data_IF_352257687060
#
_entry.id   IF_352257687060
#
_cell.length_a   1.000
_cell.length_b   1.000
_cell.length_c   1.000
_cell.angle_alpha   90.00
_cell.angle_beta   90.00
_cell.angle_gamma   90.00
#
_symmetry.space_group_name_H-M   'P 1'
#
loop_
_entity.id
_entity.type
_entity.pdbx_description
1 polymer ?
#
# COMPACT_ATOMS: atom_id res chain seq x y z
N UNK A 1 3.28 -22.00 9.34
CA UNK A 1 3.41 -21.26 8.40
C UNK A 1 4.35 -20.31 8.47
N UNK A 2 5.94 -20.65 7.85
CA UNK A 2 6.81 -19.77 8.49
C UNK A 2 6.44 -18.04 7.34
N UNK A 3 6.23 -17.56 8.33
CA UNK A 3 6.65 -16.34 7.67
C UNK A 3 7.70 -14.79 8.04
N UNK A 4 8.58 -14.67 7.41
CA UNK A 4 9.91 -13.65 7.50
C UNK A 4 10.44 -14.57 8.91
N UNK A 5 10.54 -16.52 9.13
CA UNK A 5 11.14 -16.54 9.82
C UNK A 5 10.50 -16.64 11.01
N UNK A 6 9.45 -16.43 11.31
CA UNK A 6 8.44 -16.92 12.56
C UNK A 6 7.03 -17.54 12.16
N UNK A 7 6.78 -18.15 13.28
CA UNK A 7 5.28 -19.04 12.99
C UNK A 7 4.11 -17.72 13.36
N UNK A 8 3.27 -18.16 12.31
CA UNK A 8 2.36 -16.85 11.29
C UNK A 8 1.31 -17.52 12.29
N UNK A 9 0.95 -18.22 13.58
CA UNK A 9 -0.24 -18.62 14.02
C UNK A 9 0.18 -17.51 15.15
N UNK A 10 -1.26 -16.74 16.20
CA UNK A 10 -3.07 -16.93 15.53
C UNK A 10 -2.78 -15.78 14.40
N UNK A 11 -2.10 -15.42 13.41
CA UNK A 11 -2.46 -14.34 12.52
C UNK A 11 -2.34 -14.61 11.00
N UNK A 12 -2.92 -16.16 10.48
CA UNK A 12 -3.29 -15.61 9.53
C UNK A 12 -2.52 -15.18 7.78
N UNK A 13 -2.02 -16.58 7.72
CA UNK A 13 -2.09 -17.21 6.32
C UNK A 13 -2.03 -18.55 6.21
N UNK A 14 -3.40 -19.63 5.38
CA UNK A 14 -3.50 -20.69 5.82
C UNK A 14 -3.30 -21.33 3.78
N UNK A 15 -2.47 -22.26 4.38
CA UNK A 15 -2.88 -23.10 2.72
C UNK A 15 -4.21 -23.88 2.52
N UNK A 16 -4.76 -23.82 2.09
CA UNK A 16 -5.82 -24.49 1.48
C UNK A 16 -6.26 -25.32 0.57
N UNK A 17 -6.33 -26.79 0.45
CA UNK A 17 -6.62 -28.05 -0.42
C UNK A 17 -8.21 -28.43 -0.82
N UNK A 18 -8.58 -28.20 -2.09
CA UNK A 18 -10.20 -28.63 -2.49
C UNK A 18 -9.83 -29.92 -2.81
N UNK A 19 -10.14 -31.27 -2.89
CA UNK A 19 -9.99 -32.37 -2.92
C UNK A 19 -11.40 -33.03 -3.13
N UNK A 20 -12.04 -33.34 -4.26
CA UNK A 20 -13.12 -33.78 -4.47
C UNK A 20 -14.90 -32.98 -3.59
N UNK A 21 -14.55 -32.10 -3.67
CA UNK A 21 -15.55 -30.67 -3.14
C UNK A 21 -16.94 -30.49 -3.88
N UNK A 22 -17.91 -31.04 -3.65
CA UNK A 22 -19.02 -30.65 -4.08
C UNK A 22 -19.61 -29.50 -3.71
N UNK A 23 -19.86 -28.50 -4.71
CA UNK A 23 -20.82 -27.33 -4.52
C UNK A 23 -22.39 -27.16 -5.36
N UNK A 24 -23.17 -26.67 -4.89
CA UNK A 24 -24.46 -26.60 -5.02
C UNK A 24 -24.52 -25.22 -5.98
N UNK A 25 -25.10 -25.47 -7.30
CA UNK A 25 -25.18 -25.31 -8.72
C UNK A 25 -25.73 -23.75 -8.03
N UNK A 26 -26.87 -23.29 -7.22
CA UNK A 26 -27.20 -21.83 -6.55
C UNK A 26 -25.62 -21.34 -5.89
N UNK A 27 -24.59 -21.77 -5.71
CA UNK A 27 -23.45 -21.05 -5.38
C UNK A 27 -22.88 -20.47 -6.37
N UNK A 28 -22.98 -20.49 -7.29
CA UNK A 28 -22.39 -19.93 -8.49
C UNK A 28 -22.24 -18.51 -8.32
N UNK A 29 -21.71 -17.75 -8.60
CA UNK A 29 -21.29 -16.07 -8.43
C UNK A 29 -21.26 -15.95 -10.02
N UNK A 30 -22.53 -14.50 -9.87
CA UNK A 30 -22.73 -14.19 -11.53
C UNK A 30 -23.44 -15.37 -12.63
N UNK A 31 -22.67 -16.20 -12.94
CA UNK A 31 -22.95 -16.92 -13.88
C UNK A 31 -21.74 -17.65 -14.55
N UNK A 32 -21.37 -18.85 -15.53
CA UNK A 32 -20.68 -19.86 -16.03
C UNK A 32 -20.02 -18.69 -17.05
N UNK A 33 -18.55 -19.24 -17.07
CA UNK A 33 -17.52 -18.75 -17.53
C UNK A 33 -17.30 -16.69 -17.05
N UNK A 34 -17.48 -16.00 -16.15
CA UNK A 34 -17.43 -15.26 -15.95
C UNK A 34 -16.55 -15.22 -14.64
N UNK A 35 -16.32 -15.80 -13.89
CA UNK A 35 -14.81 -15.88 -12.91
C UNK A 35 -13.79 -14.77 -12.79
N UNK A 36 -13.36 -14.28 -14.23
CA UNK A 36 -12.06 -13.18 -14.11
C UNK A 36 -13.10 -11.88 -14.35
N UNK A 37 -14.46 -11.88 -15.03
CA UNK A 37 -15.01 -10.33 -14.45
C UNK A 37 -15.58 -10.56 -13.06
N UNK A 38 -16.00 -11.12 -12.48
CA UNK A 38 -16.27 -11.12 -11.16
C UNK A 38 -14.68 -10.64 -9.92
N UNK A 39 -13.89 -11.48 -10.44
CA UNK A 39 -12.88 -11.31 -9.78
C UNK A 39 -12.15 -9.92 -10.30
N UNK A 40 -12.03 -9.13 -11.42
CA UNK A 40 -11.67 -8.20 -11.44
C UNK A 40 -12.23 -7.12 -11.20
N UNK A 41 -13.63 -7.34 -11.25
CA UNK A 41 -14.52 -6.04 -10.49
C UNK A 41 -14.25 -5.82 -9.15
N UNK A 42 -13.78 -6.82 -8.14
CA UNK A 42 -13.65 -6.65 -6.88
C UNK A 42 -12.48 -6.11 -6.67
N UNK A 43 -11.69 -6.77 -6.97
CA UNK A 43 -9.72 -6.17 -7.24
C UNK A 43 -10.11 -4.69 -6.81
N UNK A 44 -10.49 -3.66 -7.95
CA UNK A 44 -10.53 -2.47 -8.81
C UNK A 44 -10.43 -1.72 -6.75
N UNK A 45 -11.68 -1.76 -6.38
CA UNK A 45 -12.17 -1.32 -5.20
C UNK A 45 -11.28 -1.84 -4.04
N UNK A 46 -10.65 -2.86 -3.88
CA UNK A 46 -10.62 -3.25 -3.04
C UNK A 46 -8.93 -2.94 -2.87
N UNK A 47 -8.01 -2.29 -3.96
CA UNK A 47 -7.17 -2.10 -4.11
C UNK A 47 -7.01 -0.44 -3.38
N UNK A 48 -7.80 0.41 -3.34
CA UNK A 48 -7.78 1.52 -2.85
C UNK A 48 -7.42 1.60 -1.07
N UNK A 49 -8.52 0.38 -0.56
CA UNK A 49 -8.49 0.95 0.99
C UNK A 49 -7.28 0.49 1.66
N UNK A 50 -6.71 -0.32 0.80
CA UNK A 50 -5.13 -0.59 1.47
C UNK A 50 -4.23 0.52 1.11
N UNK A 51 -4.11 1.08 0.45
CA UNK A 51 -3.46 2.36 -0.17
C UNK A 51 -3.00 3.56 0.73
N UNK A 52 -4.55 3.59 1.24
CA UNK A 52 -4.79 4.64 2.61
C UNK A 52 -4.11 4.11 3.84
N UNK A 53 -3.88 2.69 4.35
CA UNK A 53 -3.28 2.30 4.83
C UNK A 53 -1.58 2.36 5.04
N UNK A 54 -1.07 2.08 3.73
CA UNK A 54 0.12 2.45 3.37
C UNK A 54 0.76 3.62 3.13
N UNK A 55 -0.23 4.48 3.14
CA UNK A 55 0.28 6.27 3.01
C UNK A 55 0.15 6.40 4.73
N UNK A 56 -0.51 5.99 6.00
CA UNK A 56 -1.09 6.55 6.89
C UNK A 56 0.46 5.35 7.89
N UNK A 57 0.86 3.89 7.29
CA UNK A 57 2.43 3.93 7.79
C UNK A 57 3.34 4.61 7.48
N UNK A 58 3.75 4.69 6.58
CA UNK A 58 4.53 5.90 6.02
C UNK A 58 4.85 7.13 6.01
N UNK A 59 3.72 7.86 6.77
CA UNK A 59 3.39 8.90 7.65
C UNK A 59 3.82 9.04 8.67
N UNK A 60 3.43 7.53 9.46
CA UNK A 60 3.50 7.72 10.91
C UNK A 60 5.23 7.00 11.21
N UNK A 61 6.02 6.36 10.23
CA UNK A 61 7.41 5.99 10.25
C UNK A 61 8.14 7.36 9.93
N UNK A 62 7.60 8.15 8.89
CA UNK A 62 8.30 9.29 8.94
C UNK A 62 8.47 10.79 9.92
N UNK A 63 7.07 10.19 10.74
CA UNK A 63 7.31 11.07 11.84
C UNK A 63 8.27 10.52 13.31
N UNK A 64 8.30 8.96 13.34
CA UNK A 64 8.94 8.51 14.45
C UNK A 64 10.88 8.75 13.72
N UNK A 65 11.24 8.79 13.11
CA UNK A 65 12.26 9.28 12.13
C UNK A 65 12.44 10.56 12.75
N UNK A 66 11.71 11.16 12.24
CA UNK A 66 12.32 12.62 12.75
C UNK A 66 12.29 13.35 14.05
N UNK A 67 11.31 12.39 15.19
CA UNK A 67 11.77 12.69 16.19
C UNK A 67 12.93 12.12 16.61
N UNK A 68 13.21 10.85 15.95
CA UNK A 68 14.39 9.95 16.35
C UNK A 68 16.17 10.86 15.69
N UNK A 69 15.61 11.53 15.03
CA UNK A 69 16.53 12.81 14.10
C UNK A 69 17.33 13.64 14.59
N UNK A 70 16.05 14.16 15.74
CA UNK A 70 16.20 15.36 16.51
C UNK A 70 16.31 15.63 17.86
N UNK A 71 16.57 14.05 18.61
CA UNK A 71 17.11 13.87 19.89
C UNK A 71 18.27 12.83 19.53
N UNK A 72 18.82 12.32 18.65
CA UNK A 72 20.18 11.69 18.83
C UNK A 72 21.43 12.66 18.15
N UNK A 73 22.50 12.73 19.11
CA UNK A 73 23.45 13.81 19.20
C UNK A 73 24.83 12.92 18.31
N UNK A 74 24.66 13.33 16.96
CA UNK A 74 26.25 12.47 16.74
C UNK A 74 27.18 13.50 16.74
N UNK A 75 28.51 12.96 16.68
CA UNK A 75 29.50 14.04 16.70
C UNK A 75 29.42 15.36 17.50
N UNK A 76 29.71 15.52 18.73
CA UNK A 76 30.02 16.48 19.11
C UNK A 76 29.25 17.59 19.25
N UNK A 77 28.10 17.93 19.07
CA UNK A 77 26.71 19.50 18.86
C UNK A 77 26.03 18.71 18.39
N UNK A 78 25.66 18.20 16.77
CA UNK A 78 24.85 18.60 15.77
C UNK A 78 24.22 16.98 16.30
N UNK A 79 22.66 17.53 15.92
CA UNK A 79 21.57 16.69 15.67
C UNK A 79 21.85 16.18 14.41
N UNK A 80 21.47 14.67 13.99
CA UNK A 80 21.51 13.98 12.88
C UNK A 80 21.43 14.29 11.43
N UNK A 81 20.35 15.52 11.93
CA UNK A 81 19.33 15.81 11.40
C UNK A 81 19.96 17.08 10.20
N UNK A 82 21.02 17.62 10.93
CA UNK A 82 21.61 18.56 10.14
C UNK A 82 23.45 17.95 9.38
N UNK A 83 23.68 17.28 9.65
CA UNK A 83 24.61 16.50 8.87
C UNK A 83 23.99 16.58 6.81
N UNK A 84 25.05 17.34 6.37
CA UNK A 84 24.82 17.65 5.14
C UNK A 84 24.16 16.97 4.13
N UNK A 85 23.39 15.61 4.24
CA UNK A 85 22.78 15.21 3.36
C UNK A 85 21.39 14.75 3.63
N UNK A 86 21.13 14.72 4.81
CA UNK A 86 19.19 14.14 5.80
C UNK A 86 18.74 15.50 5.28
N UNK A 87 19.42 16.76 4.80
CA UNK A 87 17.75 17.53 4.98
C UNK A 87 17.25 17.48 2.96
N UNK A 88 18.09 17.22 2.11
CA UNK A 88 17.88 16.32 0.36
C UNK A 88 16.94 15.34 1.37
N UNK A 89 17.31 14.37 1.33
CA UNK A 89 16.49 13.14 2.02
C UNK A 89 15.37 13.47 2.41
N UNK A 90 15.08 14.16 3.49
CA UNK A 90 14.05 14.68 4.49
C UNK A 90 12.83 15.68 3.24
N UNK A 91 13.46 16.76 2.39
CA UNK A 91 12.69 16.98 1.73
C UNK A 91 11.80 15.90 -0.15
N UNK A 92 12.82 15.78 0.01
CA UNK A 92 12.07 14.32 -0.83
C UNK A 92 11.08 12.94 -0.67
N UNK A 93 11.41 12.55 0.48
CA UNK A 93 10.20 12.22 1.33
C UNK A 93 9.03 12.75 1.37
N UNK A 94 9.34 14.21 1.38
CA UNK A 94 8.12 15.10 2.03
C UNK A 94 7.33 15.08 0.67
N UNK A 95 8.11 15.27 -0.14
CA UNK A 95 7.66 15.35 -1.65
C UNK A 95 6.78 14.04 -2.57
N UNK A 96 7.73 13.44 -2.21
CA UNK A 96 7.31 12.19 -2.79
C UNK A 96 5.96 11.56 -1.78
N UNK A 97 5.72 11.85 -0.39
CA UNK A 97 4.25 11.79 -0.49
C UNK A 97 3.25 12.52 -0.91
N UNK A 98 3.38 13.64 -0.68
CA UNK A 98 2.69 14.81 -1.24
C UNK A 98 2.18 14.68 -2.69
N UNK A 99 2.96 14.08 -3.45
CA UNK A 99 3.01 13.71 -5.09
C UNK A 99 2.21 11.85 -5.11
N UNK A 100 2.36 11.02 -4.22
CA UNK A 100 1.53 9.88 -3.71
C UNK A 100 0.06 10.42 -3.32
N UNK A 101 0.18 11.20 -2.28
CA UNK A 101 -1.03 11.67 -1.59
C UNK A 101 -2.18 12.22 -2.91
N UNK A 102 -1.82 13.77 -3.82
CA UNK A 102 -2.31 13.67 -4.99
C UNK A 102 -2.90 12.87 -5.79
N UNK A 103 -2.04 11.77 -6.52
CA UNK A 103 -2.36 10.38 -7.18
C UNK A 103 -3.11 9.88 -6.93
N UNK A 104 -3.50 9.54 -5.12
CA UNK A 104 -4.35 9.14 -4.92
C UNK A 104 -6.03 9.89 -4.75
N UNK A 105 -5.98 11.07 -4.73
CA UNK A 105 -7.07 11.65 -4.52
C UNK A 105 -7.96 12.06 -6.00
N UNK A 106 -6.55 11.90 -7.34
CA UNK A 106 -7.24 11.86 -8.56
C UNK A 106 -7.34 10.54 -8.94
N UNK A 107 -7.09 8.86 -8.37
CA UNK A 107 -7.77 7.95 -8.95
C UNK A 107 -9.47 7.69 -8.24
N UNK A 108 -9.14 8.50 -7.11
CA UNK A 108 -10.72 8.45 -6.13
C UNK A 108 -11.48 9.11 -7.33
N UNK A 109 -11.24 10.39 -7.40
CA UNK A 109 -12.06 11.48 -8.37
C UNK A 109 -12.08 10.35 -9.88
N UNK A 110 -11.71 10.15 -10.07
CA UNK A 110 -11.70 9.28 -11.55
C UNK A 110 -12.78 7.92 -11.34
N UNK A 111 -12.70 7.41 -10.29
CA UNK A 111 -13.64 6.04 -10.06
C UNK A 111 -14.94 6.77 -9.64
N UNK A 112 -14.70 7.83 -9.08
CA UNK A 112 -16.15 8.28 -8.77
C UNK A 112 -17.20 8.53 -9.69
N UNK A 113 -16.32 9.66 -10.80
CA UNK A 113 -16.56 10.25 -11.55
C UNK A 113 -17.10 9.65 -13.31
N UNK A 114 -16.03 8.84 -13.46
CA UNK A 114 -16.10 7.78 -14.24
C UNK A 114 -16.19 6.19 -14.61
N UNK A 115 -16.61 5.95 -13.46
CA UNK A 115 -16.25 4.59 -13.01
C UNK A 115 -15.06 3.68 -12.96
N UNK A 116 -15.06 2.45 -12.71
CA UNK A 116 -13.42 1.61 -12.17
C UNK A 116 -13.01 1.10 -13.25
N UNK A 117 -13.64 0.94 -14.41
CA UNK A 117 -13.05 0.88 -15.79
C UNK A 117 -12.79 1.72 -16.76
N UNK A 118 -12.95 2.64 -16.73
CA UNK A 118 -11.88 3.83 -17.22
C UNK A 118 -10.49 4.40 -16.26
N UNK A 119 -10.99 4.23 -15.11
CA UNK A 119 -10.03 4.80 -14.09
C UNK A 119 -8.93 3.66 -13.81
N UNK A 120 -9.00 2.41 -14.44
CA UNK A 120 -7.86 1.27 -14.58
C UNK A 120 -6.33 1.80 -14.70
N UNK A 121 -6.01 2.62 -14.97
CA UNK A 121 -5.00 3.46 -15.62
C UNK A 121 -4.80 4.12 -14.09
N UNK A 122 -5.09 4.88 -13.43
CA UNK A 122 -4.89 5.43 -12.56
C UNK A 122 -4.82 4.85 -11.07
N UNK A 123 -5.47 3.76 -10.73
CA UNK A 123 -5.50 2.74 -9.63
C UNK A 123 -4.75 1.83 -9.62
N UNK A 124 -3.82 1.14 -11.52
CA UNK A 124 -2.79 0.75 -11.83
C UNK A 124 -1.03 1.81 -11.27
N UNK A 125 -1.14 2.81 -11.50
CA UNK A 125 -0.54 4.06 -11.46
C UNK A 125 -0.15 3.85 -9.62
N UNK A 126 -1.18 3.93 -8.86
CA UNK A 126 -1.12 4.61 -7.92
C UNK A 126 -1.04 3.23 -6.82
N UNK A 127 -1.05 1.67 -7.37
CA UNK A 127 -0.25 0.50 -7.23
C UNK A 127 1.07 0.25 -6.99
N UNK A 128 1.38 1.10 -7.82
CA UNK A 128 3.19 0.71 -8.04
C UNK A 128 3.77 1.89 -6.91
N UNK A 129 3.11 3.16 -7.13
CA UNK A 129 3.52 4.70 -6.74
C UNK A 129 4.02 4.20 -5.18
N UNK A 130 2.68 4.14 -4.53
CA UNK A 130 2.64 4.24 -3.13
C UNK A 130 3.09 2.99 -2.25
N UNK A 131 3.36 1.94 -2.83
CA UNK A 131 4.11 1.02 -1.90
C UNK A 131 6.00 1.03 -1.89
N UNK A 132 5.81 1.93 -3.01
CA UNK A 132 7.82 2.12 -3.66
C UNK A 132 7.74 3.29 -2.41
N UNK A 133 6.97 4.38 -2.48
CA UNK A 133 7.58 5.36 -2.03
C UNK A 133 7.49 4.93 -0.59
N UNK A 134 6.27 3.83 0.04
CA UNK A 134 6.40 3.88 1.54
C UNK A 134 7.62 2.53 1.84
N UNK A 135 8.03 1.71 1.39
CA UNK A 135 9.37 0.73 1.32
C UNK A 135 10.54 1.47 0.50
N UNK A 136 10.35 2.66 0.49
CA UNK A 136 11.80 3.23 0.22
C UNK A 136 12.59 3.36 1.05
N UNK A 137 14.05 2.70 1.60
CA UNK A 137 14.93 3.07 2.29
C UNK A 137 16.21 3.73 1.79
N UNK A 138 16.64 5.12 2.63
CA UNK A 138 17.47 6.15 2.26
C UNK A 138 18.36 5.75 3.45
#
# INVERSE_FOLDING_TARGET
MTVFGSDDAPHGHAHMKFTDVRVPKDNLLLGEGRGFENFSGKIGPRKNSSLYENYRVRREGARITLQEINFKNCFWKTFVGKLGGNYDVIADCRTEIEMCRLLTFKAAYMMDTVGNKIARSEIAQIKVAVPNMAFKSY
#
